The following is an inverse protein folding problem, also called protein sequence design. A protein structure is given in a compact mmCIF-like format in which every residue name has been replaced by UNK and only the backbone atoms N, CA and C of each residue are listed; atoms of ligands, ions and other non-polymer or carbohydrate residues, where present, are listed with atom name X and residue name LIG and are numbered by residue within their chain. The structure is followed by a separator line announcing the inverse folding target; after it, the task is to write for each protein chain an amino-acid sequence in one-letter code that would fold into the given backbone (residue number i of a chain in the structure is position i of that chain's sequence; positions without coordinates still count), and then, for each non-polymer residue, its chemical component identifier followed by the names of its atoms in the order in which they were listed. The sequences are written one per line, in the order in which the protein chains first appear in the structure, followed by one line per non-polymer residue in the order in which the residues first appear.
data_IF_108606225437
#
_entry.id   IF_108606225437
#
_cell.length_a   1.000
_cell.length_b   1.000
_cell.length_c   1.000
_cell.angle_alpha   90.00
_cell.angle_beta   90.00
_cell.angle_gamma   90.00
#
_symmetry.space_group_name_H-M   'P 1'
#
loop_
_entity.id
_entity.type
_entity.pdbx_description
1 polymer ?
#
# COMPACT_ATOMS: atom_id res chain seq x y z
N UNK A 1 -4.14 -6.56 23.28
CA UNK A 1 -2.97 -6.97 22.56
C UNK A 1 -1.48 -6.40 22.16
N UNK A 2 -1.10 -6.29 21.43
CA UNK A 2 0.14 -5.55 21.71
C UNK A 2 0.76 -5.31 20.37
N UNK A 3 2.01 -5.07 20.51
CA UNK A 3 2.41 -4.24 18.91
C UNK A 3 2.74 -5.91 17.60
N UNK A 4 2.66 -7.08 18.20
CA UNK A 4 2.64 -7.92 17.60
C UNK A 4 1.23 -8.75 16.72
N UNK A 5 1.48 -9.88 15.86
CA UNK A 5 0.49 -10.25 15.41
C UNK A 5 0.11 -11.55 15.86
N UNK A 6 -1.17 -12.02 16.58
CA UNK A 6 -2.05 -12.78 17.33
C UNK A 6 -3.08 -13.58 16.68
N UNK A 7 -2.94 -14.39 16.23
CA UNK A 7 -4.05 -15.63 16.21
C UNK A 7 -4.78 -15.64 16.97
N UNK A 8 -6.37 -16.20 17.54
CA UNK A 8 -6.86 -16.52 18.68
C UNK A 8 -7.93 -17.50 17.97
N UNK A 9 -7.18 -18.92 18.06
CA UNK A 9 -8.61 -20.17 17.26
C UNK A 9 -9.49 -20.74 17.99
N UNK A 10 -9.45 -20.01 19.38
CA UNK A 10 -10.45 -20.71 20.18
C UNK A 10 -11.46 -19.54 20.77
N UNK A 11 -12.79 -19.71 21.11
CA UNK A 11 -13.76 -18.76 21.72
C UNK A 11 -12.94 -17.68 22.52
N UNK A 12 -12.93 -16.53 22.61
CA UNK A 12 -13.03 -15.88 23.87
C UNK A 12 -13.78 -15.76 24.83
N UNK A 13 -14.14 -16.06 25.64
CA UNK A 13 -15.37 -16.46 26.50
C UNK A 13 -15.12 -15.93 27.80
N UNK A 14 -16.12 -16.34 28.95
CA UNK A 14 -15.87 -15.80 30.38
C UNK A 14 -15.10 -16.59 31.00
N UNK A 15 -14.13 -15.99 31.90
CA UNK A 15 -14.73 -15.40 32.65
C UNK A 15 -14.10 -13.88 32.07
N UNK A 16 -13.60 -13.43 30.65
CA UNK A 16 -13.51 -12.41 30.05
C UNK A 16 -14.36 -12.04 29.88
N UNK A 17 -14.37 -10.21 30.57
CA UNK A 17 -15.94 -9.82 29.57
C UNK A 17 -15.92 -8.57 28.83
N UNK A 18 -14.41 -8.06 28.74
CA UNK A 18 -14.72 -7.15 27.40
C UNK A 18 -12.80 -7.45 26.57
N UNK A 19 -13.24 -7.07 25.66
CA UNK A 19 -11.95 -7.12 24.49
C UNK A 19 -11.09 -5.87 24.33
N UNK A 20 -10.60 -5.55 24.67
CA UNK A 20 -9.48 -4.66 24.06
C UNK A 20 -8.04 -4.72 22.73
N UNK A 21 -8.16 -4.25 21.67
CA UNK A 21 -7.36 -4.07 20.53
C UNK A 21 -6.18 -2.63 21.03
N UNK A 22 -4.71 -2.68 21.35
CA UNK A 22 -4.13 -1.95 21.27
C UNK A 22 -2.97 -2.47 21.10
N UNK A 23 -1.72 -1.25 20.16
CA UNK A 23 -0.64 -1.38 19.77
C UNK A 23 -0.77 -1.47 17.77
N UNK A 24 0.07 -1.25 17.42
CA UNK A 24 -0.06 -1.76 16.12
C UNK A 24 -0.29 -3.51 15.79
N UNK A 25 -0.15 -4.05 16.20
CA UNK A 25 -0.55 -5.24 15.58
C UNK A 25 -1.67 -5.51 14.77
N UNK A 26 -2.01 -7.19 14.38
CA UNK A 26 -3.06 -7.45 13.84
C UNK A 26 -3.18 -8.57 14.82
N UNK A 27 -4.72 -8.26 15.58
CA UNK A 27 -5.13 -9.63 16.43
C UNK A 27 -6.68 -10.81 15.26
N UNK A 28 -6.60 -12.03 15.36
CA UNK A 28 -7.28 -12.18 14.19
C UNK A 28 -8.03 -13.42 15.31
N UNK A 29 -9.41 -13.45 15.23
CA UNK A 29 -10.41 -14.19 16.16
C UNK A 29 -10.89 -15.13 14.82
N UNK A 30 -10.94 -16.44 15.05
CA UNK A 30 -11.33 -17.38 14.46
C UNK A 30 -12.69 -18.34 14.79
N UNK A 31 -13.19 -17.91 15.58
CA UNK A 31 -14.44 -18.50 16.65
C UNK A 31 -15.06 -17.53 17.13
N UNK A 32 -16.07 -17.86 17.17
CA UNK A 32 -17.56 -16.96 17.87
C UNK A 32 -17.64 -16.81 19.38
N UNK A 33 -17.31 -15.44 19.81
CA UNK A 33 -16.38 -15.08 20.86
C UNK A 33 -18.02 -15.15 21.54
N UNK A 34 -18.07 -15.07 23.05
CA UNK A 34 -18.89 -14.82 24.09
C UNK A 34 -18.93 -14.13 25.16
N UNK A 35 -17.71 -13.45 25.03
CA UNK A 35 -16.99 -12.65 26.54
C UNK A 35 -18.19 -11.37 26.59
N UNK A 36 -18.64 -10.83 27.73
CA UNK A 36 -19.94 -10.59 27.94
C UNK A 36 -19.79 -8.63 27.78
N UNK A 37 -19.53 -8.08 27.21
CA UNK A 37 -19.13 -6.78 27.67
C UNK A 37 -18.48 -6.09 26.38
N UNK A 38 -18.07 -4.68 26.27
CA UNK A 38 -17.73 -4.28 25.58
C UNK A 38 -16.45 -4.76 24.45
N UNK A 39 -16.49 -4.50 23.08
CA UNK A 39 -14.95 -4.51 22.63
C UNK A 39 -14.17 -2.92 21.99
N UNK A 40 -12.76 -2.78 22.49
CA UNK A 40 -12.31 -1.43 22.25
C UNK A 40 -11.16 -1.78 21.47
N UNK A 41 -10.94 -1.02 20.79
CA UNK A 41 -9.92 -0.82 19.48
C UNK A 41 -9.15 0.36 19.19
N UNK A 42 -8.06 0.52 19.84
CA UNK A 42 -7.88 2.19 19.98
C UNK A 42 -6.06 1.96 19.12
N UNK A 43 -5.90 1.28 18.53
CA UNK A 43 -4.69 0.69 17.78
C UNK A 43 -4.59 -0.22 16.97
N UNK A 44 -3.93 -0.57 15.76
CA UNK A 44 -3.71 -1.60 15.43
C UNK A 44 -5.39 -2.57 15.06
N UNK A 45 -5.13 -3.60 14.32
CA UNK A 45 -6.13 -3.87 13.81
C UNK A 45 -7.00 -5.73 14.54
N UNK A 46 -8.07 -5.11 14.94
CA UNK A 46 -9.20 -7.10 15.31
C UNK A 46 -9.66 -7.40 14.05
N UNK A 47 -9.14 -8.54 13.79
CA UNK A 47 -10.14 -8.84 12.02
C UNK A 47 -10.15 -10.23 12.49
N UNK A 48 -11.49 -10.46 11.91
CA UNK A 48 -12.30 -11.55 11.90
C UNK A 48 -11.90 -12.66 10.78
N UNK A 49 -11.97 -13.86 11.48
CA UNK A 49 -11.70 -14.62 10.04
C UNK A 49 -12.52 -15.92 10.57
N UNK A 50 -13.00 -17.04 9.23
CA UNK A 50 -14.00 -18.07 9.33
C UNK A 50 -14.94 -17.98 10.20
N UNK A 51 -14.92 -18.40 11.74
CA UNK A 51 -16.20 -18.20 12.30
C UNK A 51 -16.11 -17.22 13.25
N UNK A 52 -15.09 -16.32 13.06
CA UNK A 52 -14.63 -15.25 14.53
C UNK A 52 -15.91 -14.25 14.26
N UNK A 53 -16.30 -14.04 15.56
CA UNK A 53 -16.96 -13.06 15.58
C UNK A 53 -17.22 -11.69 16.75
N UNK A 54 -17.20 -10.76 16.46
CA UNK A 54 -17.74 -9.89 17.96
C UNK A 54 -19.22 -10.71 18.80
N UNK A 55 -19.59 -10.41 20.07
CA UNK A 55 -20.81 -10.85 20.65
C UNK A 55 -21.67 -9.58 20.16
N UNK A 56 -22.81 -10.71 19.83
CA UNK A 56 -24.20 -9.95 19.08
C UNK A 56 -24.32 -8.14 20.13
N UNK A 57 -24.30 -8.24 21.16
CA UNK A 57 -24.91 -7.09 21.99
C UNK A 57 -23.40 -6.59 22.45
N UNK A 58 -22.30 -6.42 22.65
CA UNK A 58 -21.42 -6.02 22.99
C UNK A 58 -21.12 -4.61 21.38
N UNK A 59 -20.50 -3.59 22.31
CA UNK A 59 -20.81 -2.55 21.95
C UNK A 59 -19.01 -2.32 21.31
N UNK A 60 -19.02 -2.01 20.02
CA UNK A 60 -17.71 -1.72 19.09
C UNK A 60 -17.47 -0.30 19.44
N UNK A 61 -16.19 0.07 20.05
CA UNK A 61 -15.64 1.38 19.95
C UNK A 61 -14.08 1.58 19.51
N UNK A 62 -14.52 1.59 18.19
CA UNK A 62 -13.37 1.99 17.37
C UNK A 62 -12.40 3.59 17.73
N UNK A 63 -11.06 4.26 18.55
CA UNK A 63 -10.61 4.97 18.64
C UNK A 63 -9.26 5.15 17.81
N UNK A 64 -8.51 6.36 17.95
CA UNK A 64 -7.63 6.56 17.39
C UNK A 64 -7.19 5.55 16.24
N UNK A 65 -5.97 5.41 15.84
CA UNK A 65 -5.33 4.52 14.59
C UNK A 65 -6.20 2.97 15.07
N UNK A 66 -7.53 2.46 15.62
CA UNK A 66 -8.24 1.91 15.09
C UNK A 66 -9.03 1.10 14.11
N UNK A 67 -8.39 -0.20 13.65
CA UNK A 67 -9.08 -1.03 12.72
C UNK A 67 -10.06 -1.98 13.48
N UNK A 68 -11.45 -2.28 12.96
CA UNK A 68 -12.04 -3.56 13.21
C UNK A 68 -12.07 -3.93 11.83
N UNK A 69 -11.77 -5.06 11.29
CA UNK A 69 -11.42 -5.38 9.75
C UNK A 69 -12.79 -6.45 9.98
N UNK A 70 -13.65 -7.41 9.04
CA UNK A 70 -14.27 -8.06 8.62
C UNK A 70 -14.02 -9.14 8.14
N UNK A 71 -12.98 -8.54 7.35
CA UNK A 71 -12.07 -9.33 6.48
C UNK A 71 -13.46 -10.38 5.50
N UNK A 72 -14.62 -9.70 5.32
CA UNK A 72 -15.66 -10.69 4.38
C UNK A 72 -16.29 -11.50 5.37
N UNK A 73 -16.09 -11.51 6.74
CA UNK A 73 -16.97 -12.32 7.64
C UNK A 73 -17.67 -11.64 7.94
N UNK A 74 -19.32 -11.75 7.85
CA UNK A 74 -20.55 -11.37 8.36
C UNK A 74 -20.62 -11.31 9.92
N UNK A 75 -20.70 -10.13 10.46
CA UNK A 75 -20.97 -10.16 12.17
C UNK A 75 -22.01 -8.85 12.69
N UNK A 76 -23.17 -9.63 13.90
CA UNK A 76 -23.39 -8.53 14.20
C UNK A 76 -23.33 -8.07 15.76
N UNK A 77 -23.24 -7.07 15.98
CA UNK A 77 -22.60 -6.26 16.96
C UNK A 77 -23.66 -5.11 17.72
N UNK A 78 -23.63 -4.74 19.14
CA UNK A 78 -24.54 -4.42 19.97
C UNK A 78 -24.80 -3.04 19.02
N UNK A 79 -23.42 -2.45 18.96
CA UNK A 79 -23.48 -1.17 18.80
C UNK A 79 -22.12 -0.60 18.23
N UNK A 80 -21.96 0.27 16.98
CA UNK A 80 -20.51 0.89 16.49
C UNK A 80 -20.27 2.41 17.10
N UNK A 81 -19.16 2.88 17.88
CA UNK A 81 -18.95 4.29 17.97
C UNK A 81 -17.59 4.42 17.65
N UNK A 82 -17.36 5.87 17.60
CA UNK A 82 -15.93 6.10 17.33
C UNK A 82 -15.55 7.66 18.30
N UNK A 83 -14.30 7.78 18.61
CA UNK A 83 -13.83 8.36 19.51
C UNK A 83 -12.71 9.13 19.23
N UNK A 84 -12.47 10.61 18.58
CA UNK A 84 -11.31 10.81 18.26
C UNK A 84 -11.38 10.80 16.71
N UNK A 85 -10.60 11.89 15.62
CA UNK A 85 -10.65 11.82 14.89
C UNK A 85 -11.13 11.73 13.06
N UNK A 86 -11.29 12.29 12.65
CA UNK A 86 -11.86 12.55 10.96
C UNK A 86 -11.27 11.72 10.27
N UNK A 87 -11.94 10.52 8.89
CA UNK A 87 -10.91 9.73 8.16
C UNK A 87 -11.72 10.56 7.05
N UNK A 88 -11.44 10.75 5.73
CA UNK A 88 -11.92 11.18 4.57
C UNK A 88 -11.66 9.38 3.95
N UNK A 89 -12.67 9.29 3.00
CA UNK A 89 -13.38 8.36 2.54
C UNK A 89 -12.65 8.08 0.94
N UNK A 90 -12.01 7.08 0.15
CA UNK A 90 -11.62 7.15 -1.27
C UNK A 90 -13.41 6.64 -1.80
N UNK A 91 -13.97 8.00 -2.76
CA UNK A 91 -14.47 7.56 -3.61
C UNK A 91 -14.07 7.84 -5.04
N UNK A 92 -14.00 6.45 -5.20
CA UNK A 92 -13.88 5.64 -6.88
C UNK A 92 -12.73 6.51 -7.69
N UNK A 93 -11.86 5.43 -8.41
CA UNK A 93 -11.81 5.51 -9.70
C UNK A 93 -11.06 6.90 -10.22
N UNK A 94 -10.95 8.06 -9.57
CA UNK A 94 -9.20 8.93 -9.75
C UNK A 94 -8.25 8.92 -8.65
N UNK A 95 -6.82 8.85 -9.27
CA UNK A 95 -6.12 9.22 -8.63
C UNK A 95 -6.12 10.35 -8.35
N UNK A 96 -6.42 11.02 -7.56
CA UNK A 96 -6.79 12.57 -7.48
C UNK A 96 -6.96 12.63 -5.63
N UNK A 97 -6.31 13.96 -5.01
CA UNK A 97 -5.69 14.66 -5.51
C UNK A 97 -4.62 15.09 -3.88
N UNK A 98 -3.53 14.15 -3.90
CA UNK A 98 -2.57 14.55 -2.86
C UNK A 98 -1.33 14.86 -3.13
N UNK A 99 -0.77 16.06 -3.58
CA UNK A 99 0.15 16.42 -3.48
C UNK A 99 0.88 17.18 -3.05
N UNK A 100 1.91 16.67 -2.22
CA UNK A 100 3.18 17.73 -1.37
C UNK A 100 4.16 16.90 -1.31
N UNK A 101 5.82 17.92 -2.45
CA UNK A 101 7.07 17.59 -1.87
C UNK A 101 6.96 17.39 -0.66
N UNK A 102 6.37 18.03 0.45
CA UNK A 102 6.43 18.28 2.04
C UNK A 102 6.18 16.85 2.49
N UNK A 103 5.93 15.56 1.52
CA UNK A 103 5.18 14.43 2.24
C UNK A 103 6.93 12.88 1.90
N UNK A 104 7.32 13.52 1.15
CA UNK A 104 8.66 12.73 1.11
C UNK A 104 9.89 13.46 1.83
N UNK A 105 10.77 12.29 2.15
CA UNK A 105 12.00 12.28 2.94
C UNK A 105 13.20 11.43 2.44
N UNK A 106 14.49 12.58 2.32
CA UNK A 106 15.25 11.65 1.81
C UNK A 106 16.21 10.71 3.20
N UNK A 107 16.65 9.59 2.89
CA UNK A 107 17.48 9.31 4.29
C UNK A 107 18.71 9.63 4.15
N UNK A 108 19.46 9.56 5.25
CA UNK A 108 20.90 10.63 5.65
C UNK A 108 21.51 9.68 4.25
N UNK A 109 22.01 8.78 3.99
CA UNK A 109 22.92 8.62 2.45
C UNK A 109 22.20 8.92 1.20
N UNK A 110 21.37 9.32 1.35
CA UNK A 110 20.65 9.99 -0.53
C UNK A 110 21.36 10.98 -0.72
N UNK A 111 21.74 10.98 -1.80
CA UNK A 111 21.82 12.66 -2.54
C UNK A 111 20.88 13.09 -3.42
N UNK A 112 19.36 12.77 -2.88
CA UNK A 112 18.25 13.41 -3.23
C UNK A 112 18.23 14.32 -3.00
N UNK A 113 17.59 15.39 -3.86
CA UNK A 113 17.71 16.67 -3.41
C UNK A 113 16.49 17.56 -4.39
N UNK A 114 15.29 17.84 -3.38
CA UNK A 114 14.39 18.74 -3.86
C UNK A 114 14.73 20.03 -4.82
N UNK A 115 14.88 20.11 -5.83
CA UNK A 115 15.10 21.24 -6.87
C UNK A 115 14.11 22.58 -6.93
N UNK A 116 13.06 22.02 -7.12
CA UNK A 116 12.05 22.67 -6.82
C UNK A 116 10.65 21.86 -6.21
N UNK A 117 9.57 22.71 -5.23
CA UNK A 117 8.57 22.32 -5.09
C UNK A 117 8.22 21.31 -5.99
N UNK A 118 7.76 19.87 -5.76
CA UNK A 118 7.38 18.86 -6.40
C UNK A 118 8.44 18.53 -7.16
N UNK A 119 9.31 18.54 -7.50
CA UNK A 119 10.56 17.83 -8.46
C UNK A 119 11.96 17.43 -7.40
N UNK A 120 11.86 16.48 -7.35
CA UNK A 120 13.34 15.68 -6.77
C UNK A 120 14.14 14.83 -7.43
N UNK A 121 15.26 15.62 -7.56
CA UNK A 121 16.58 15.19 -8.37
C UNK A 121 17.17 13.98 -7.50
N UNK A 122 16.85 12.56 -8.24
CA UNK A 122 17.59 11.29 -7.50
C UNK A 122 19.03 11.47 -7.15
N UNK A 123 19.80 11.48 -8.33
CA UNK A 123 21.15 11.79 -8.97
C UNK A 123 21.41 12.82 -9.66
N UNK A 124 22.62 13.16 -9.64
CA UNK A 124 23.58 14.49 -10.57
C UNK A 124 24.23 13.06 -11.57
N UNK A 125 24.76 13.69 -12.56
CA UNK A 125 24.87 12.93 -13.73
C UNK A 125 26.93 12.74 -13.15
N UNK A 126 27.06 12.32 -12.06
CA UNK A 126 28.24 11.60 -11.72
C UNK A 126 28.25 10.24 -11.06
N UNK A 127 29.52 9.40 -10.69
CA UNK A 127 30.02 8.12 -10.68
C UNK A 127 29.13 8.12 -9.06
N UNK A 128 28.70 6.50 -9.12
CA UNK A 128 28.52 5.90 -8.18
C UNK A 128 27.48 6.75 -6.86
N UNK A 129 26.43 7.66 -7.50
CA UNK A 129 25.35 8.09 -6.74
C UNK A 129 24.30 7.12 -6.22
N UNK A 130 23.58 7.29 -4.95
CA UNK A 130 22.60 6.60 -4.22
C UNK A 130 21.41 7.45 -3.98
N UNK A 131 20.54 7.92 -5.00
CA UNK A 131 19.02 8.66 -4.73
C UNK A 131 18.40 7.78 -3.79
N UNK A 132 17.50 8.55 -3.11
CA UNK A 132 16.18 7.93 -2.32
C UNK A 132 15.50 9.15 -2.10
N UNK A 133 13.97 9.36 -2.17
CA UNK A 133 13.18 9.56 -1.32
C UNK A 133 11.90 8.88 -0.91
N UNK A 134 11.53 8.60 0.18
CA UNK A 134 10.38 8.15 0.91
C UNK A 134 9.67 8.87 1.33
N UNK A 135 8.20 8.54 0.93
CA UNK A 135 6.72 8.80 1.96
C UNK A 135 7.11 9.46 3.38
N UNK A 136 6.77 10.10 3.85
CA UNK A 136 6.97 10.31 5.39
C UNK A 136 5.78 9.03 6.02
N UNK A 137 5.09 8.66 5.43
CA UNK A 137 3.39 8.03 5.85
C UNK A 137 3.69 6.64 5.29
N UNK A 138 3.08 5.78 6.18
CA UNK A 138 3.00 4.35 5.58
C UNK A 138 1.78 4.36 5.43
N UNK A 139 1.77 3.22 4.68
CA UNK A 139 0.23 3.14 3.10
C UNK A 139 0.03 1.47 4.30
N UNK A 140 -1.36 1.10 4.48
CA UNK A 140 -1.76 0.12 4.76
C UNK A 140 -2.28 -0.41 3.55
N UNK A 141 -1.36 -2.30 3.51
CA UNK A 141 -1.26 -3.06 1.84
C UNK A 141 -2.73 -3.18 1.88
N UNK A 142 -3.52 -3.56 3.17
CA UNK A 142 -5.13 -4.31 2.69
C UNK A 142 -5.94 -3.06 2.34
N UNK A 143 -5.66 -1.52 1.51
CA UNK A 143 -6.85 -0.66 0.99
C UNK A 143 -6.01 -0.90 -0.47
N UNK A 144 -6.80 -0.30 -1.31
CA UNK A 144 -6.18 0.12 -2.38
C UNK A 144 -5.04 1.27 -2.45
N UNK A 145 -3.96 1.06 -3.47
CA UNK A 145 -3.52 2.09 -3.50
C UNK A 145 -3.24 2.93 -5.22
N UNK A 146 -3.28 4.01 -5.40
CA UNK A 146 -2.60 4.56 -6.52
C UNK A 146 -2.05 5.56 -6.46
N UNK A 147 -0.43 5.41 -7.49
CA UNK A 147 0.13 6.47 -7.49
C UNK A 147 0.22 6.92 -9.15
N UNK A 148 0.81 8.36 -9.16
CA UNK A 148 1.27 8.45 -10.71
C UNK A 148 2.60 9.91 -10.05
N UNK A 149 3.21 9.51 -11.24
CA UNK A 149 4.74 10.33 -11.32
C UNK A 149 4.74 10.92 -12.66
N UNK A 150 5.58 11.77 -13.03
CA UNK A 150 6.16 11.67 -13.91
C UNK A 150 8.06 11.52 -13.86
N UNK A 151 8.70 10.48 -14.55
CA UNK A 151 9.74 10.19 -14.84
C UNK A 151 10.74 10.40 -15.72
N UNK A 152 12.16 11.36 -15.56
CA UNK A 152 13.45 11.28 -16.37
C UNK A 152 14.42 10.71 -16.09
N UNK A 153 14.93 10.13 -16.99
CA UNK A 153 15.86 8.77 -16.59
C UNK A 153 17.45 9.76 -17.21
N UNK A 154 17.09 10.63 -17.73
CA UNK A 154 18.51 11.25 -18.40
C UNK A 154 18.34 11.95 -20.03
N UNK A 155 19.68 12.22 -20.17
CA UNK A 155 19.57 12.92 -22.14
C UNK A 155 21.07 11.92 -22.66
N UNK A 156 22.00 11.01 -21.40
CA UNK A 156 23.08 9.97 -21.89
C UNK A 156 22.34 9.20 -22.13
N UNK A 157 22.34 8.20 -23.33
CA UNK A 157 21.98 7.18 -24.02
C UNK A 157 23.10 6.24 -23.73
N UNK A 158 24.13 6.38 -25.11
CA UNK A 158 25.17 4.94 -24.61
C UNK A 158 26.08 5.42 -23.43
N UNK A 159 25.84 5.72 -22.83
CA UNK A 159 26.53 5.67 -21.53
C UNK A 159 25.40 6.16 -19.87
N UNK A 160 24.17 6.19 -20.71
CA UNK A 160 23.46 6.26 -19.35
C UNK A 160 23.31 5.39 -18.79
N UNK A 161 23.29 5.74 -17.08
CA UNK A 161 22.82 4.30 -16.21
C UNK A 161 22.16 5.17 -14.68
N UNK A 162 21.97 4.27 -13.78
CA UNK A 162 21.31 2.99 -14.11
C UNK A 162 19.47 2.43 -14.07
N UNK A 163 18.87 3.98 -13.81
CA UNK A 163 17.77 3.99 -14.04
C UNK A 163 17.24 4.38 -12.43
N UNK A 164 15.53 4.30 -12.61
CA UNK A 164 14.92 4.54 -11.14
C UNK A 164 14.07 3.50 -10.78
N UNK A 165 13.92 3.44 -9.57
CA UNK A 165 13.02 2.13 -8.87
C UNK A 165 11.95 2.99 -7.89
N UNK A 166 10.23 2.50 -8.19
CA UNK A 166 9.57 2.41 -6.92
C UNK A 166 9.84 1.23 -6.67
N UNK A 167 9.80 1.88 -4.94
CA UNK A 167 9.95 0.69 -4.08
C UNK A 167 8.91 1.04 -2.51
N UNK A 168 8.40 -0.39 -2.41
CA UNK A 168 8.28 -0.11 -0.83
C UNK A 168 9.13 -1.34 -0.05
N UNK A 169 8.89 -0.71 1.15
CA UNK A 169 9.65 -1.41 1.91
C UNK A 169 9.24 -1.49 3.57
N UNK A 170 9.54 -2.25 4.80
CA UNK A 170 8.81 -1.43 6.46
C UNK A 170 9.41 -0.66 6.93
N UNK A 171 10.54 -0.31 6.62
CA UNK A 171 11.13 1.02 6.78
C UNK A 171 11.12 2.38 5.96
N UNK A 172 11.40 3.18 6.54
CA UNK A 172 11.33 4.97 5.43
C UNK A 172 12.45 5.09 5.53
N UNK A 173 13.87 4.75 5.91
CA UNK A 173 15.60 5.07 5.81
C UNK A 173 16.37 4.06 5.09
N UNK A 174 15.79 2.76 4.92
CA UNK A 174 16.78 1.72 4.76
C UNK A 174 17.23 2.52 3.14
N UNK A 175 18.88 2.50 2.86
CA UNK A 175 19.70 2.61 1.81
C UNK A 175 19.86 1.60 0.97
N UNK A 176 19.70 1.51 -0.19
CA UNK A 176 20.00 0.89 -1.34
C UNK A 176 21.48 0.89 -1.72
N UNK A 177 22.14 0.38 -2.70
CA UNK A 177 23.28 0.59 -3.08
C UNK A 177 23.32 1.49 -4.66
N UNK A 178 24.50 1.84 -4.94
CA UNK A 178 24.64 2.54 -6.53
C UNK A 178 24.99 1.65 -7.61
N UNK A 179 24.99 1.85 -8.32
CA UNK A 179 25.31 1.17 -9.79
C UNK A 179 23.62 0.44 -10.03
N UNK A 180 23.82 -0.65 -10.61
CA UNK A 180 23.06 -1.66 -10.55
C UNK A 180 22.49 -2.26 -9.78
N UNK A 181 21.99 -1.28 -8.25
CA UNK A 181 21.58 -1.88 -7.29
C UNK A 181 20.04 -0.55 -7.56
N UNK A 182 20.21 0.05 -8.43
CA UNK A 182 19.05 1.08 -8.62
C UNK A 182 18.62 1.75 -7.15
N UNK A 183 19.60 2.26 -5.83
CA UNK A 183 19.47 2.76 -4.95
C UNK A 183 18.32 1.55 -4.06
N UNK A 184 17.89 0.40 -4.55
CA UNK A 184 17.22 -0.66 -3.69
C UNK A 184 18.26 -1.71 -3.43
N UNK A 185 18.97 -2.64 -3.99
CA UNK A 185 19.71 -3.54 -4.09
C UNK A 185 19.79 -3.57 -2.25
N UNK A 186 19.64 -5.09 -1.88
CA UNK A 186 20.22 -5.37 -0.19
C UNK A 186 19.16 -4.66 0.60
N UNK A 187 18.08 -3.92 0.30
CA UNK A 187 16.77 -3.37 0.94
C UNK A 187 15.93 -4.74 1.09
N UNK A 188 15.90 -5.47 2.18
CA UNK A 188 15.05 -6.86 2.45
C UNK A 188 14.38 -6.68 3.81
N UNK A 189 12.08 -6.73 3.87
CA UNK A 189 11.79 -7.25 2.93
C UNK A 189 11.63 -6.07 1.80
N UNK A 190 11.02 -5.98 0.79
CA UNK A 190 10.81 -4.87 -0.23
C UNK A 190 10.07 -5.47 -1.74
N UNK A 191 9.70 -4.76 -2.23
CA UNK A 191 8.93 -4.85 -3.41
C UNK A 191 9.62 -3.53 -4.24
N UNK A 192 9.95 -3.90 -5.50
CA UNK A 192 10.03 -2.97 -6.29
C UNK A 192 9.76 -2.70 -7.91
N UNK A 193 9.49 -2.12 -8.62
CA UNK A 193 9.50 -2.09 -9.75
C UNK A 193 9.98 -0.85 -10.08
N UNK A 194 11.51 -1.48 -10.96
CA UNK A 194 12.62 -1.16 -11.55
C UNK A 194 12.33 -0.34 -13.08
N UNK A 195 13.00 0.69 -13.60
CA UNK A 195 12.95 0.93 -15.10
C UNK A 195 14.20 1.10 -15.17
N UNK A 196 15.22 0.13 -15.73
CA UNK A 196 16.40 -0.09 -15.72
C UNK A 196 16.75 0.23 -17.05
N UNK A 197 17.74 1.08 -17.06
CA UNK A 197 18.44 1.69 -18.16
C UNK A 197 19.78 1.13 -19.05
N UNK A 198 20.23 0.61 -18.02
CA UNK A 198 21.75 -0.18 -18.39
C UNK A 198 21.82 -1.85 -17.80
N UNK A 199 22.35 -2.49 -18.93
CA UNK A 199 22.55 -3.72 -18.92
C UNK A 199 23.37 -4.48 -18.07
N UNK A 200 23.61 -4.90 -16.99
CA UNK A 200 24.11 -5.62 -15.68
C UNK A 200 24.30 -6.97 -16.28
N UNK A 201 23.13 -7.61 -15.08
CA UNK A 201 22.35 -9.10 -15.36
C UNK A 201 21.47 -9.07 -16.03
N UNK A 202 20.88 -8.26 -17.03
CA UNK A 202 19.93 -7.95 -16.94
C UNK A 202 19.17 -7.81 -18.45
N UNK A 203 18.33 -7.65 -19.27
CA UNK A 203 17.95 -7.71 -20.76
C UNK A 203 19.07 -7.02 -21.33
N UNK A 204 19.07 -6.32 -22.49
CA UNK A 204 20.09 -5.58 -23.26
C UNK A 204 19.46 -4.69 -23.14
N UNK A 205 18.16 -3.94 -23.75
CA UNK A 205 17.39 -2.80 -23.81
C UNK A 205 16.72 -2.14 -22.50
N UNK A 206 16.27 -1.49 -22.25
CA UNK A 206 15.59 -0.37 -21.01
C UNK A 206 14.10 -1.33 -20.83
N UNK A 207 14.20 -1.31 -19.37
CA UNK A 207 13.25 -2.21 -19.32
C UNK A 207 12.54 -2.31 -18.21
N UNK A 208 11.45 -3.05 -17.95
CA UNK A 208 10.30 -2.72 -16.42
C UNK A 208 10.67 -3.95 -15.94
N UNK A 209 10.90 -3.96 -14.41
CA UNK A 209 10.69 -5.11 -14.19
C UNK A 209 10.08 -5.33 -12.55
N UNK A 210 9.33 -6.01 -12.16
CA UNK A 210 8.86 -6.65 -10.91
C UNK A 210 10.00 -7.10 -10.34
N UNK A 211 10.30 -7.03 -9.31
CA UNK A 211 11.14 -7.30 -8.49
C UNK A 211 10.48 -7.24 -6.87
N UNK A 212 11.49 -8.30 -5.84
CA UNK A 212 11.35 -8.28 -4.42
C UNK A 212 13.15 -8.26 -3.77
N UNK A 213 12.63 -7.80 -2.62
CA UNK A 213 13.94 -8.56 -1.63
C UNK A 213 15.31 -7.93 -1.62
N UNK A 214 14.87 -6.31 -2.28
CA UNK A 214 16.00 -5.92 -2.69
C UNK A 214 16.81 -6.33 -3.95
N UNK A 215 16.72 -7.30 -4.87
CA UNK A 215 17.13 -8.25 -6.14
C UNK A 215 17.22 -7.62 -7.01
N UNK A 216 17.85 -7.16 -8.02
CA UNK A 216 18.24 -6.24 -9.44
C UNK A 216 18.55 -7.59 -10.40
N UNK A 217 18.46 -8.56 -10.07
CA UNK A 217 18.91 -9.59 -11.57
C UNK A 217 18.05 -9.92 -11.82
N UNK A 218 17.61 -9.94 -13.42
CA UNK A 218 16.93 -11.00 -14.10
C UNK A 218 16.49 -12.31 -15.07
N UNK A 219 17.85 -13.10 -13.40
CA UNK A 219 17.75 -14.52 -14.57
C UNK A 219 17.68 -15.44 -13.17
N UNK A 220 17.45 -16.83 -13.62
CA UNK A 220 17.06 -17.85 -12.79
C UNK A 220 15.81 -17.71 -11.94
N UNK A 221 14.94 -16.91 -12.16
CA UNK A 221 14.11 -17.21 -11.60
C UNK A 221 13.77 -16.07 -10.23
N UNK A 222 14.73 -15.02 -10.08
CA UNK A 222 14.85 -14.34 -9.23
C UNK A 222 14.03 -12.87 -9.01
N UNK A 223 13.05 -12.76 -10.09
CA UNK A 223 11.90 -11.99 -10.09
C UNK A 223 10.71 -11.98 -9.44
N UNK A 224 9.83 -11.51 -9.28
CA UNK A 224 8.80 -11.76 -8.46
C UNK A 224 8.24 -12.34 -9.25
N UNK A 225 7.72 -14.07 -8.36
CA UNK A 225 7.17 -15.33 -9.20
C UNK A 225 5.61 -15.07 -9.45
N UNK A 226 5.44 -15.36 -10.65
CA UNK A 226 4.15 -15.23 -11.30
C UNK A 226 3.32 -16.77 -10.76
N UNK A 227 2.67 -16.36 -10.12
CA UNK A 227 1.46 -17.97 -9.81
C UNK A 227 0.42 -17.57 -8.31
N UNK A 228 -0.73 -17.11 -8.48
CA UNK A 228 -1.69 -17.41 -7.57
C UNK A 228 -1.54 -18.53 -6.55
N UNK A 229 -1.57 -18.62 -4.79
CA UNK A 229 -1.63 -19.33 -4.13
C UNK A 229 -1.14 -20.65 -4.10
N UNK A 230 -0.18 -21.21 -4.82
CA UNK A 230 0.36 -22.06 -4.62
C UNK A 230 1.17 -22.29 -5.97
N UNK A 231 2.38 -23.34 -5.60
CA UNK A 231 3.48 -23.55 -6.30
C UNK A 231 3.51 -22.58 -7.57
N UNK A 232 4.57 -21.76 -7.25
CA UNK A 232 5.30 -20.74 -8.17
C UNK A 232 6.21 -21.50 -9.40
N UNK A 233 5.21 -22.04 -10.78
CA UNK A 233 6.47 -22.04 -11.52
C UNK A 233 6.18 -21.32 -12.54
N UNK A 234 6.83 -19.90 -12.31
CA UNK A 234 7.27 -18.98 -13.59
C UNK A 234 7.53 -17.49 -12.80
N UNK A 235 7.83 -16.48 -13.24
CA UNK A 235 8.35 -15.18 -12.86
C UNK A 235 7.17 -14.68 -13.67
N UNK A 236 6.98 -12.91 -13.55
CA UNK A 236 6.90 -11.80 -14.19
C UNK A 236 8.36 -11.22 -14.73
N UNK A 237 8.05 -11.76 -16.47
CA UNK A 237 8.57 -11.14 -17.13
C UNK A 237 9.02 -9.67 -17.27
N UNK A 238 10.22 -9.01 -17.77
CA UNK A 238 10.53 -7.56 -17.52
C UNK A 238 10.43 -7.47 -18.88
N UNK A 239 9.25 -6.08 -19.30
CA UNK A 239 9.01 -5.68 -20.20
C UNK A 239 10.15 -4.66 -20.92
N UNK A 240 10.29 -5.16 -22.38
CA UNK A 240 11.08 -3.69 -22.98
C UNK A 240 10.57 -2.82 -23.30
N UNK A 241 11.20 -1.57 -22.83
CA UNK A 241 10.77 0.20 -23.01
C UNK A 241 11.38 1.09 -24.39
N UNK A 242 12.11 0.32 -25.05
CA UNK A 242 13.15 1.38 -26.17
C UNK A 242 14.00 2.36 -25.24
N UNK A 243 14.79 3.12 -26.14
CA UNK A 243 15.37 4.08 -25.11
C UNK A 243 14.55 5.06 -24.23
N UNK A 244 14.85 5.09 -22.79
CA UNK A 244 14.14 5.91 -22.08
C UNK A 244 15.12 6.94 -21.97
N UNK A 245 16.45 7.19 -21.75
CA UNK A 245 17.38 8.45 -21.92
C UNK A 245 17.28 9.25 -22.61
N UNK A 246 16.61 10.27 -23.23
CA UNK A 246 16.00 11.15 -24.39
C UNK A 246 15.87 12.35 -23.73
N UNK A 247 16.05 12.57 -22.82
CA UNK A 247 15.66 13.79 -21.63
C UNK A 247 13.83 14.43 -21.73
N UNK A 248 13.09 13.18 -21.93
CA UNK A 248 11.83 13.56 -22.15
C UNK A 248 11.31 13.31 -20.52
N UNK A 249 10.05 13.69 -20.01
CA UNK A 249 9.55 13.13 -18.94
C UNK A 249 8.59 12.05 -19.46
N UNK A 250 8.39 11.52 -18.44
CA UNK A 250 7.51 10.09 -19.39
C UNK A 250 6.31 9.84 -17.81
N UNK A 251 5.14 9.98 -18.09
CA UNK A 251 4.06 9.47 -16.95
C UNK A 251 4.40 8.20 -16.82
N UNK A 252 3.84 7.77 -14.99
CA UNK A 252 3.94 6.45 -14.72
C UNK A 252 2.87 6.56 -14.29
N UNK A 253 1.80 5.35 -14.34
CA UNK A 253 0.90 5.08 -12.89
C UNK A 253 0.85 3.80 -11.96
N UNK A 254 0.71 3.16 -10.89
CA UNK A 254 0.98 2.41 -10.37
C UNK A 254 -0.83 2.19 -9.97
N UNK A 255 -1.37 1.06 -9.70
CA UNK A 255 -2.76 0.65 -9.18
C UNK A 255 -2.46 -0.77 -8.38
N UNK A 256 -2.66 -0.50 -6.93
CA UNK A 256 -2.77 -1.66 -6.79
C UNK A 256 -4.27 -2.24 -5.95
N UNK A 257 -4.89 -2.95 -6.21
CA UNK A 257 -6.97 -3.63 -5.85
C UNK A 257 -5.79 -4.66 -4.72
N UNK A 258 -6.36 -4.53 -3.42
CA UNK A 258 -6.43 -5.12 -1.96
C UNK A 258 -7.20 -5.84 -2.04
N UNK A 259 -8.75 -5.76 -2.67
CA UNK A 259 -9.50 -7.10 -2.52
C UNK A 259 -9.21 -8.35 -3.67
N UNK A 260 -8.58 -7.63 -4.92
CA UNK A 260 -8.01 -8.47 -5.89
C UNK A 260 -6.55 -9.09 -5.25
N UNK A 261 -5.76 -8.68 -4.88
CA UNK A 261 -4.41 -8.76 -4.57
C UNK A 261 -3.60 -8.52 -6.26
N UNK A 262 -4.05 -7.43 -6.76
CA UNK A 262 -3.53 -6.97 -8.49
C UNK A 262 -3.04 -6.59 -8.06
N UNK A 263 -2.11 -6.08 -9.14
CA UNK A 263 -1.27 -4.36 -9.38
C UNK A 263 -1.34 -4.83 -10.74
N UNK A 264 -1.91 -3.05 -11.26
CA UNK A 264 -1.21 -2.84 -12.88
C UNK A 264 -1.04 -1.96 -12.63
N UNK A 265 0.43 -1.46 -13.99
CA UNK A 265 1.17 -0.43 -13.92
C UNK A 265 0.94 0.51 -15.41
N UNK A 266 0.78 1.46 -15.61
CA UNK A 266 1.08 2.02 -17.02
C UNK A 266 2.27 2.80 -17.20
N UNK A 267 3.05 2.83 -18.15
CA UNK A 267 4.26 3.69 -18.59
C UNK A 267 3.97 4.67 -20.10
N UNK A 268 3.98 5.57 -20.16
CA UNK A 268 4.11 6.55 -20.93
C UNK A 268 5.35 6.08 -21.80
N UNK A 269 5.05 5.55 -22.99
CA UNK A 269 6.59 4.96 -23.49
C UNK A 269 6.99 5.37 -24.99
N UNK A 270 5.96 6.52 -25.48
CA UNK A 270 6.53 7.38 -26.51
C UNK A 270 6.26 8.95 -26.04
N UNK A 271 6.23 8.94 -24.73
CA UNK A 271 6.45 10.56 -24.40
C UNK A 271 5.66 11.49 -25.21
N UNK A 272 4.55 11.43 -25.03
CA UNK A 272 2.92 12.08 -25.66
C UNK A 272 2.54 13.05 -24.77
N UNK A 273 2.83 12.82 -23.24
CA UNK A 273 2.14 13.27 -21.73
C UNK A 273 0.74 12.82 -21.48
N UNK A 274 0.18 11.26 -22.22
CA UNK A 274 -1.04 10.30 -21.97
C UNK A 274 -0.32 8.90 -21.58
N UNK A 275 -1.34 8.39 -20.69
CA UNK A 275 -1.56 7.12 -20.36
C UNK A 275 -2.72 6.15 -21.18
N UNK A 276 -2.82 7.19 -22.14
CA UNK A 276 -4.70 6.01 -22.71
C UNK A 276 -3.98 5.26 -24.27
N UNK A 277 -2.78 5.33 -24.62
CA UNK A 277 -2.59 4.32 -25.88
C UNK A 277 -2.02 2.99 -25.48
N UNK A 278 -2.55 2.30 -26.30
CA UNK A 278 -2.08 0.49 -26.38
C UNK A 278 -0.54 0.53 -26.32
N UNK A 279 -0.31 -0.22 -25.81
CA UNK A 279 1.06 -0.80 -25.29
C UNK A 279 1.71 0.30 -23.74
N UNK A 280 0.89 1.14 -23.39
CA UNK A 280 1.25 1.86 -22.09
C UNK A 280 0.85 0.93 -20.93
N UNK A 281 -0.27 0.11 -20.90
CA UNK A 281 -0.11 -0.85 -19.54
C UNK A 281 0.64 -1.76 -19.70
N UNK A 282 1.62 -1.69 -19.08
CA UNK A 282 2.96 -2.34 -19.07
C UNK A 282 2.45 -3.95 -18.36
N UNK A 283 1.82 -4.09 -17.24
CA UNK A 283 1.63 -5.06 -16.31
C UNK A 283 -0.26 -4.70 -16.07
N UNK A 284 -0.46 -5.67 -16.39
CA UNK A 284 -2.46 -5.73 -15.87
C UNK A 284 -2.84 -6.79 -14.86
N UNK A 285 -3.21 -6.00 -13.70
CA UNK A 285 -3.85 -7.05 -12.76
C UNK A 285 -3.14 -8.04 -11.95
N UNK A 286 -1.62 -8.34 -12.54
CA UNK A 286 -0.88 -9.10 -11.89
C UNK A 286 -1.02 -9.32 -10.60
N UNK A 287 -1.04 -10.81 -10.41
CA UNK A 287 -1.19 -11.43 -8.79
C UNK A 287 0.31 -11.03 -8.06
N UNK A 288 0.33 -10.24 -7.10
CA UNK A 288 1.62 -9.73 -6.17
C UNK A 288 0.94 -10.26 -5.05
N UNK A 289 1.28 -10.90 -4.12
CA UNK A 289 1.26 -11.21 -2.81
C UNK A 289 2.20 -10.68 -2.02
N UNK A 290 1.56 -9.60 -1.28
CA UNK A 290 2.25 -8.11 -0.52
C UNK A 290 2.55 -8.79 1.33
N UNK A 291 1.29 -9.37 1.11
CA UNK A 291 1.34 -9.95 2.64
C UNK A 291 2.02 -10.74 3.30
N UNK A 292 3.02 -11.68 2.07
CA UNK A 292 4.06 -12.18 2.25
C UNK A 292 5.62 -11.59 2.82
N UNK A 293 5.54 -10.00 1.96
CA UNK A 293 6.98 -9.46 2.45
C UNK A 293 6.82 -8.56 3.36
N UNK A 294 5.25 -7.69 3.69
CA UNK A 294 5.11 -6.99 4.39
C UNK A 294 3.85 -7.36 5.18
N UNK A 295 4.46 -8.34 6.44
CA UNK A 295 3.82 -9.15 7.64
C UNK A 295 2.87 -8.42 8.31
N UNK A 296 3.45 -7.12 8.40
CA UNK A 296 3.13 -5.61 9.66
C UNK A 296 1.48 -5.35 8.51
N UNK A 297 0.96 -5.39 7.34
CA UNK A 297 0.28 -5.17 6.61
C UNK A 297 0.15 -3.46 6.47
N UNK A 298 1.71 -2.86 6.34
CA UNK A 298 2.14 -1.45 5.80
C UNK A 298 3.29 -1.47 5.30
N UNK A 299 3.38 -0.16 4.82
CA UNK A 299 4.36 -0.56 4.29
C UNK A 299 4.90 0.98 3.71
N UNK A 300 6.22 1.54 3.73
CA UNK A 300 6.71 2.62 3.31
C UNK A 300 6.71 2.52 1.95
N UNK A 301 6.81 3.81 1.10
CA UNK A 301 6.90 3.25 -0.30
C UNK A 301 7.55 4.79 -0.94
N UNK A 302 8.15 5.14 -1.85
CA UNK A 302 8.99 5.96 -2.73
C UNK A 302 9.93 5.60 -3.95
N UNK A 303 11.00 6.46 -4.55
CA UNK A 303 11.52 6.09 -5.56
C UNK A 303 13.47 6.65 -4.91
N UNK A 304 13.82 5.63 -5.50
CA UNK A 304 15.22 4.95 -5.32
C UNK A 304 15.85 5.37 -7.25
N UNK A 305 16.75 5.95 -6.87
CA UNK A 305 17.92 5.68 -8.29
C UNK A 305 19.58 5.77 -7.78
N UNK A 306 19.86 4.93 -9.17
CA UNK A 306 21.55 5.19 -8.98
C UNK A 306 22.53 5.68 -10.39
N UNK A 307 24.05 5.60 -9.86
CA UNK A 307 24.36 5.69 -10.80
C UNK A 307 25.78 5.00 -10.57
N UNK A 308 26.71 4.19 -11.50
CA UNK A 308 28.15 3.61 -11.06
C UNK A 308 28.51 4.14 -11.79
N UNK A 309 29.67 2.89 -13.23
CA UNK A 309 30.34 3.78 -13.69
C UNK A 309 29.67 4.57 -14.84
N UNK A 310 28.88 4.39 -14.99
CA UNK A 310 27.91 5.03 -15.89
C UNK A 310 27.14 6.06 -15.48
N UNK A 311 26.52 6.86 -16.10
CA UNK A 311 25.96 8.01 -15.10
C UNK A 311 24.55 8.68 -16.00
N UNK A 312 23.45 9.24 -15.43
CA UNK A 312 22.86 10.19 -16.01
C UNK A 312 21.88 10.86 -14.84
N UNK A 313 21.61 11.67 -15.35
CA UNK A 313 20.79 12.77 -13.92
C UNK A 313 19.06 12.34 -14.20
N UNK A 314 18.72 11.56 -12.91
CA UNK A 314 17.56 10.94 -12.58
C UNK A 314 16.56 11.91 -11.60
N UNK A 315 15.55 11.74 -12.22
CA UNK A 315 14.46 12.67 -11.92
C UNK A 315 12.74 11.88 -11.83
N UNK A 316 12.42 12.39 -10.43
CA UNK A 316 11.00 11.79 -10.33
C UNK A 316 10.21 14.04 -10.03
N UNK A 317 8.83 13.87 -10.41
CA UNK A 317 8.20 14.84 -9.99
C UNK A 317 6.74 14.91 -10.65
N UNK A 318 6.15 15.13 -9.70
CA UNK A 318 4.40 15.97 -10.12
C UNK A 318 3.96 13.82 -9.04
N UNK A 319 4.41 14.14 -8.24
CA UNK A 319 4.12 13.02 -7.19
C UNK A 319 2.94 13.55 -7.14
N UNK A 320 1.69 12.46 -7.28
CA UNK A 320 0.05 12.63 -6.60
C UNK A 320 0.10 10.90 -6.63
N UNK A 321 -0.90 11.12 -5.15
CA UNK A 321 -1.25 9.65 -4.96
C UNK A 321 -2.34 9.83 -4.04
N UNK A 322 -2.92 8.46 -4.60
CA UNK A 322 -4.68 8.25 -3.64
C UNK A 322 -4.41 6.86 -2.85
N UNK A 323 -3.31 6.69 -1.82
CA UNK A 323 -3.11 6.34 -0.88
C UNK A 323 -4.80 6.82 0.23
N UNK A 324 -5.00 5.63 1.05
CA UNK A 324 -5.41 5.82 2.02
C UNK A 324 -4.26 5.85 2.98
N UNK A 325 -3.73 7.23 3.07
CA UNK A 325 -2.84 7.82 3.54
C UNK A 325 -2.70 7.04 5.08
N UNK A 326 -1.85 6.65 6.13
CA UNK A 326 -2.06 6.91 7.20
C UNK A 326 -1.65 8.31 8.36
N UNK A 327 -2.68 9.13 7.17
CA UNK A 327 -3.40 10.46 8.18
C UNK A 327 -4.34 9.72 8.40
N UNK A 328 -4.50 8.44 8.82
CA UNK A 328 -5.79 7.82 9.61
C UNK A 328 -5.06 8.24 11.26
N UNK A 329 -5.58 9.23 11.53
CA UNK A 329 -5.37 9.79 13.23
C UNK A 329 -6.76 9.49 13.35
N UNK A 330 -7.92 8.29 12.64
CA UNK A 330 -8.88 8.56 13.07
C UNK A 330 -9.62 6.74 13.11
N UNK A 331 -10.77 6.24 13.39
CA UNK A 331 -11.12 5.02 13.40
C UNK A 331 -11.77 4.32 12.42
N UNK A 332 -11.45 3.68 11.78
CA UNK A 332 -11.91 2.75 10.61
C UNK A 332 -12.37 1.13 11.27
N UNK A 333 -13.52 1.09 10.15
CA UNK A 333 -14.70 -0.58 9.67
C UNK A 333 -14.48 -0.63 8.87
N UNK A 334 -13.56 -2.25 8.24
CA UNK A 334 -13.58 -3.05 6.81
C UNK A 334 -14.27 -3.71 6.57
N UNK A 335 -15.04 -3.83 6.03
CA UNK A 335 -16.10 -4.78 5.62
C UNK A 335 -15.81 -5.92 4.91
N UNK A 336 -14.75 -5.50 3.65
CA UNK A 336 -14.54 -6.21 2.38
C UNK A 336 -16.08 -6.79 1.68
N UNK A 337 -16.31 -7.79 1.82
CA UNK A 337 -17.72 -8.27 0.93
C UNK A 337 -18.74 -8.89 1.91
N UNK A 338 -18.63 -8.62 3.57
CA UNK A 338 -19.43 -8.67 4.40
C UNK A 338 -20.58 -7.90 4.44
N UNK A 339 -21.49 -8.23 5.41
CA UNK A 339 -22.67 -7.36 6.19
C UNK A 339 -22.71 -7.21 7.70
N UNK A 340 -22.28 -5.85 8.33
CA UNK A 340 -22.15 -5.82 9.60
C UNK A 340 -23.47 -5.25 10.20
N UNK A 341 -24.21 -5.82 10.45
CA UNK A 341 -25.33 -5.50 11.68
C UNK A 341 -24.97 -4.69 12.78
N UNK A 342 -25.58 -3.52 12.74
CA UNK A 342 -25.48 -2.90 14.39
C UNK A 342 -26.74 -2.62 14.87
N UNK A 343 -26.53 -2.16 16.30
CA UNK A 343 -27.46 -1.93 17.53
C UNK A 343 -28.54 -2.76 18.07
N UNK A 344 -27.93 -4.14 18.04
CA UNK A 344 -28.86 -5.17 18.50
C UNK A 344 -28.71 -4.26 19.89
N UNK A 345 -28.70 -3.60 20.93
CA UNK A 345 -28.25 -3.21 21.79
C UNK A 345 -29.19 -2.03 21.96
N UNK A 346 -29.51 -1.22 21.28
CA UNK A 346 -30.56 0.18 20.75
C UNK A 346 -29.60 1.28 21.83
N UNK A 347 -28.32 0.98 22.10
CA UNK A 347 -27.79 2.51 21.97
C UNK A 347 -28.32 3.30 20.93
N UNK A 348 -27.55 4.92 21.09
CA UNK A 348 -27.74 5.76 20.44
C UNK A 348 -25.97 6.32 19.99
N UNK A 349 -25.56 5.71 18.75
CA UNK A 349 -24.11 6.06 18.81
C UNK A 349 -23.75 6.73 17.52
N UNK A 350 -22.45 7.38 17.65
CA UNK A 350 -21.78 7.94 15.96
C UNK A 350 -20.48 7.49 15.66
N UNK A 351 -20.18 7.39 14.30
CA UNK A 351 -19.20 6.51 14.11
C UNK A 351 -18.67 7.53 12.94
N UNK A 352 -17.40 8.09 13.19
CA UNK A 352 -17.52 9.50 12.47
C UNK A 352 -16.00 9.05 11.72
N UNK A 353 -15.46 8.15 11.58
CA UNK A 353 -14.38 7.24 11.59
C UNK A 353 -15.01 6.56 9.70
N UNK A 354 -14.02 5.48 9.08
CA UNK A 354 -13.73 5.24 7.44
C UNK A 354 -15.13 3.98 7.57
N UNK A 355 -15.67 3.52 6.96
CA UNK A 355 -16.85 2.59 6.94
C UNK A 355 -16.57 2.06 5.38
N UNK A 356 -14.99 1.59 4.99
CA UNK A 356 -15.32 0.69 3.44
C UNK A 356 -16.00 -0.91 2.84
N UNK A 357 -15.77 -1.19 2.03
CA UNK A 357 -15.30 -2.68 1.53
C UNK A 357 -16.44 -2.82 0.44
N UNK A 358 -15.83 -3.31 -0.55
CA UNK A 358 -16.66 -3.48 -1.91
C UNK A 358 -17.51 -4.78 -1.84
N UNK A 359 -18.60 -4.13 -2.39
CA UNK A 359 -19.50 -5.42 -1.98
C UNK A 359 -20.36 -5.10 -0.73
N UNK A 360 -19.59 -4.97 0.42
CA UNK A 360 -19.69 -4.42 1.70
C UNK A 360 -21.24 -4.53 2.14
N UNK A 361 -21.98 -4.57 3.08
CA UNK A 361 -23.18 -3.64 3.10
C UNK A 361 -23.27 -3.51 4.60
N UNK A 362 -24.14 -2.23 5.12
CA UNK A 362 -23.94 -1.71 6.94
C UNK A 362 -25.74 -2.36 7.08
N UNK A 363 -26.07 -2.58 7.95
CA UNK A 363 -27.39 -2.76 8.09
C UNK A 363 -27.84 -2.55 9.87
N UNK A 364 -28.40 -1.26 10.64
CA UNK A 364 -29.02 -0.85 11.14
C UNK A 364 -30.38 -2.09 11.62
N UNK A 365 -29.86 -2.57 12.88
CA UNK A 365 -30.85 -2.99 13.57
C UNK A 365 -31.61 -2.12 15.20
N UNK A 366 -32.81 -2.53 15.76
CA UNK A 366 -33.08 -1.98 16.93
C UNK A 366 -33.06 -0.56 16.89
N UNK A 367 -33.82 -0.11 18.49
CA UNK A 367 -34.39 1.03 18.35
C UNK A 367 -33.70 2.24 18.41
N UNK A 368 -32.57 2.32 18.64
CA UNK A 368 -31.27 3.21 18.93
C UNK A 368 -30.93 4.31 17.72
N UNK A 369 -30.46 5.21 17.56
CA UNK A 369 -30.15 5.92 16.19
C UNK A 369 -28.18 5.43 16.05
N UNK A 370 -27.78 5.22 15.07
CA UNK A 370 -26.63 5.15 14.26
C UNK A 370 -26.37 6.08 13.73
N UNK A 371 -25.57 7.30 13.62
CA UNK A 371 -25.42 8.38 13.22
C UNK A 371 -23.68 7.96 12.50
N UNK A 372 -24.01 7.70 11.33
CA UNK A 372 -22.59 8.13 10.07
C UNK A 372 -22.06 9.13 10.01
N UNK A 373 -21.07 10.09 10.32
CA UNK A 373 -20.43 11.56 10.20
C UNK A 373 -18.88 11.53 9.51
N UNK A 374 -18.76 10.29 9.22
CA UNK A 374 -17.37 9.99 8.47
C UNK A 374 -17.39 9.71 7.55
N UNK A 375 -16.86 9.46 6.59
CA UNK A 375 -16.74 8.92 4.86
C UNK A 375 -17.05 7.42 4.73
N UNK A 376 -18.10 7.23 4.31
CA UNK A 376 -18.62 5.86 4.05
C UNK A 376 -18.77 5.30 2.38
N UNK A 377 -17.81 4.30 1.90
CA UNK A 377 -17.39 4.19 0.37
C UNK A 377 -17.11 2.20 0.10
N UNK A 378 -17.82 1.55 1.33
CA UNK A 378 -18.96 0.59 1.21
C UNK A 378 -19.85 0.67 -0.34
N UNK A 379 -19.91 -0.44 -1.17
CA UNK A 379 -20.59 -0.31 -2.51
C UNK A 379 -21.65 -0.87 -2.73
N UNK A 380 -22.51 -1.57 -1.82
CA UNK A 380 -23.63 -2.23 -2.00
C UNK A 380 -24.68 -1.59 -1.81
N UNK A 381 -25.91 -1.72 -2.48
CA UNK A 381 -27.35 -1.54 -2.31
C UNK A 381 -27.52 -1.36 -0.76
N UNK A 382 -27.95 -0.17 0.11
CA UNK A 382 -28.88 -0.56 1.07
C UNK A 382 -30.07 -1.43 1.24
#
# INVERSE_FOLDING_TARGET
TGAGNITVSDPIDTPISTLTKTGSGVLVTEAVNTYTSSTTISAGTLRLSGAGSVPDLSAVSVTGSGIFDLNSVNDTVGSISSSGGSTSAMTGDACAITTSSSDFAQPAASVATETTPGTWRLTSALNNQFGAIWNKVKWNTNFDLCIRAQLNLGTLDANGADGIAFVMQPNSTAAGSAGGGLGYAGVTPSFALEFDTWQNSDPANDHIGIMYNGNTSHYGGQQWPSGASGSQTGVYAPVELSNIEDGQWRYFKLNWNSSTQKLSVLFDKNADGDLSDAGELIYDEVSINLGSIFTSGTAYWGFTAATGGSINVQQVRDITYDVVNENETGPQITLGTAELNSGGNNDTTTFAGLISGAGGSMVKTGTGTLTLSGANTYTSTT
#
